data_IF_158827803536
#
_entry.id   IF_158827803536
#
_cell.length_a   1.000
_cell.length_b   1.000
_cell.length_c   1.000
_cell.angle_alpha   90.00
_cell.angle_beta   90.00
_cell.angle_gamma   90.00
#
_symmetry.space_group_name_H-M   'P 1'
#
loop_
_entity.id
_entity.type
_entity.pdbx_description
1 polymer ?
#
# COMPACT_ATOMS: atom_id res chain seq x y z
N UNK A 1 7.13 -18.72 -1.46
CA UNK A 1 7.13 -17.52 -0.45
C UNK A 1 6.36 -17.92 0.51
N UNK A 2 5.33 -18.56 0.33
CA UNK A 2 4.01 -19.30 1.13
C UNK A 2 4.61 -20.31 1.65
N UNK A 3 5.03 -21.34 1.04
CA UNK A 3 5.42 -22.56 1.59
C UNK A 3 6.71 -22.10 2.23
N UNK A 4 7.50 -21.68 1.80
CA UNK A 4 8.55 -21.27 2.35
C UNK A 4 8.10 -20.80 3.50
N UNK A 5 7.58 -19.79 3.82
CA UNK A 5 6.75 -19.32 5.02
C UNK A 5 6.75 -20.61 6.51
N UNK A 6 5.23 -21.20 5.82
CA UNK A 6 4.97 -22.70 6.12
C UNK A 6 5.90 -23.52 7.02
N UNK A 7 6.83 -23.74 5.88
CA UNK A 7 7.93 -24.22 6.66
C UNK A 7 8.93 -23.97 7.47
N UNK A 8 9.22 -22.54 7.15
CA UNK A 8 9.78 -21.83 8.53
C UNK A 8 9.43 -21.88 9.24
N UNK A 9 7.75 -21.83 9.69
CA UNK A 9 7.15 -21.41 10.80
C UNK A 9 6.81 -22.75 11.60
N UNK A 10 7.27 -23.80 11.10
CA UNK A 10 7.10 -25.41 11.51
C UNK A 10 8.51 -25.65 12.13
N UNK A 11 9.79 -24.86 12.20
CA UNK A 11 10.78 -25.25 12.74
C UNK A 11 10.92 -24.62 14.19
N UNK A 12 11.95 -25.13 14.94
CA UNK A 12 12.27 -24.37 16.65
C UNK A 12 13.06 -23.28 16.53
N UNK A 13 13.28 -22.04 17.05
CA UNK A 13 13.87 -20.90 16.92
C UNK A 13 13.97 -20.21 16.26
N UNK A 14 15.07 -19.07 15.77
CA UNK A 14 15.12 -18.43 15.24
C UNK A 14 14.69 -18.16 13.61
N UNK A 15 14.13 -17.94 12.85
CA UNK A 15 13.95 -17.91 11.74
C UNK A 15 14.69 -16.85 10.76
N UNK A 16 14.79 -17.28 9.32
CA UNK A 16 15.27 -15.96 8.54
C UNK A 16 14.84 -16.36 7.14
N UNK A 17 13.53 -15.89 6.64
CA UNK A 17 13.15 -16.05 5.30
C UNK A 17 13.56 -14.45 4.34
N UNK A 18 14.36 -14.88 3.48
CA UNK A 18 15.23 -14.05 2.42
C UNK A 18 14.00 -14.20 1.25
N UNK A 19 13.76 -12.85 0.87
CA UNK A 19 13.23 -12.79 -0.24
C UNK A 19 14.27 -12.69 -1.09
N UNK A 20 14.89 -13.08 -2.50
CA UNK A 20 15.96 -12.80 -3.31
C UNK A 20 15.32 -11.82 -4.48
N UNK A 21 14.01 -11.07 -4.23
CA UNK A 21 13.86 -10.50 -5.39
C UNK A 21 13.93 -9.05 -4.73
N UNK A 22 14.38 -7.88 -5.48
CA UNK A 22 14.43 -6.62 -5.02
C UNK A 22 13.57 -6.31 -5.17
N UNK A 23 13.13 -5.37 -3.57
CA UNK A 23 12.12 -5.01 -2.80
C UNK A 23 11.78 -4.19 -3.74
N UNK A 24 10.32 -3.52 -3.99
CA UNK A 24 9.58 -2.50 -4.68
C UNK A 24 10.21 -1.10 -4.47
N UNK A 25 10.47 -0.61 -3.48
CA UNK A 25 10.63 0.36 -3.20
C UNK A 25 12.19 0.70 -3.15
N UNK A 26 13.33 -0.45 -3.19
CA UNK A 26 14.77 -0.41 -4.17
C UNK A 26 14.32 -0.09 -5.37
N UNK A 27 13.74 -0.83 -6.20
CA UNK A 27 13.57 -1.02 -7.39
C UNK A 27 13.04 0.04 -7.82
N UNK A 28 12.28 0.89 -7.29
CA UNK A 28 11.70 2.20 -7.50
C UNK A 28 12.88 3.41 -7.29
N UNK A 29 14.21 3.33 -6.58
CA UNK A 29 14.96 3.84 -5.88
C UNK A 29 15.94 3.62 -7.14
N UNK A 30 15.95 3.06 -7.23
CA UNK A 30 17.25 2.51 -8.02
C UNK A 30 17.03 3.23 -9.82
N UNK A 31 15.46 3.50 -10.09
CA UNK A 31 15.03 3.69 -11.10
C UNK A 31 14.89 2.37 -11.71
N UNK A 32 15.01 1.22 -11.45
CA UNK A 32 14.60 -0.02 -12.19
C UNK A 32 12.89 -0.50 -11.93
N UNK A 33 12.23 0.14 -11.60
CA UNK A 33 10.88 0.28 -12.10
C UNK A 33 10.17 1.66 -11.81
N UNK A 34 9.46 1.92 -12.45
CA UNK A 34 8.10 3.13 -12.69
C UNK A 34 6.81 2.44 -12.15
N UNK A 35 6.26 3.39 -11.55
CA UNK A 35 4.48 2.59 -11.13
C UNK A 35 3.94 3.39 -11.87
N UNK A 36 2.91 2.08 -13.50
CA UNK A 36 2.09 2.83 -14.00
C UNK A 36 0.92 3.38 -13.65
N UNK A 37 0.87 2.89 -12.40
CA UNK A 37 -0.81 3.14 -11.63
C UNK A 37 0.35 3.85 -10.36
N UNK A 38 -1.35 4.63 -10.01
CA UNK A 38 -1.41 5.87 -9.21
C UNK A 38 -2.79 5.34 -8.33
N UNK A 39 -3.06 5.76 -7.31
CA UNK A 39 -4.10 5.81 -5.89
C UNK A 39 -4.53 6.82 -6.11
N UNK A 40 -5.98 7.25 -6.52
CA UNK A 40 -6.58 8.35 -5.24
C UNK A 40 -7.83 8.57 -4.83
N UNK A 41 -8.19 9.23 -4.16
CA UNK A 41 -9.77 9.14 -3.25
C UNK A 41 -10.34 10.18 -4.29
N UNK A 42 -11.91 9.31 -4.15
CA UNK A 42 -12.97 10.32 -4.47
C UNK A 42 -13.76 10.51 -3.51
N UNK A 43 -13.45 12.08 -2.97
CA UNK A 43 -13.97 12.63 -1.61
C UNK A 43 -15.68 12.14 -1.51
N UNK A 44 -16.15 12.19 -2.51
CA UNK A 44 -17.83 12.45 -2.29
C UNK A 44 -18.28 10.48 -1.60
N UNK A 45 -17.00 10.02 -2.08
CA UNK A 45 -17.54 8.18 -1.64
C UNK A 45 -16.83 7.92 -0.20
N UNK A 46 -15.71 9.02 0.13
CA UNK A 46 -15.19 8.82 1.50
C UNK A 46 -15.80 9.21 2.75
N UNK A 47 -16.10 8.04 3.48
CA UNK A 47 -16.90 8.67 4.44
C UNK A 47 -15.76 8.85 5.87
N UNK A 48 -14.53 8.63 5.79
CA UNK A 48 -14.00 9.30 6.75
C UNK A 48 -13.49 8.19 7.73
N UNK A 49 -13.51 7.04 7.33
CA UNK A 49 -13.66 5.54 8.30
C UNK A 49 -12.00 5.09 9.06
N UNK A 50 -10.70 6.21 7.95
CA UNK A 50 -9.44 6.09 8.73
C UNK A 50 -9.06 4.32 8.85
N UNK A 51 -9.31 3.51 7.86
CA UNK A 51 -9.28 2.08 8.03
C UNK A 51 -7.92 2.41 6.79
N UNK A 52 -7.65 3.30 5.77
CA UNK A 52 -6.40 3.40 5.00
C UNK A 52 -5.60 4.12 5.70
N UNK A 53 -5.77 4.76 6.28
CA UNK A 53 -5.05 5.55 7.34
C UNK A 53 -4.01 4.61 8.54
N UNK A 54 -5.12 3.90 9.11
CA UNK A 54 -4.08 3.04 10.35
C UNK A 54 -3.94 2.14 9.36
N UNK A 55 -3.74 1.10 8.29
CA UNK A 55 -2.73 0.38 7.44
C UNK A 55 -1.33 0.77 7.63
N UNK A 56 -1.43 2.57 7.73
CA UNK A 56 0.27 3.06 7.87
C UNK A 56 0.63 2.75 6.37
N UNK A 57 0.28 3.58 5.15
CA UNK A 57 0.79 3.51 4.04
C UNK A 57 1.14 5.09 4.00
N UNK A 58 2.64 5.53 3.79
CA UNK A 58 3.14 7.18 4.10
C UNK A 58 2.66 8.08 3.02
N UNK A 59 2.05 7.02 1.96
CA UNK A 59 1.25 7.92 0.60
C UNK A 59 -0.13 8.42 1.36
N UNK A 60 -0.87 8.12 2.33
CA UNK A 60 -2.06 8.21 2.67
C UNK A 60 -1.92 9.06 3.97
N UNK A 61 -2.69 10.38 3.41
CA UNK A 61 -2.87 11.75 4.17
C UNK A 61 -4.42 11.69 4.26
N UNK A 62 -4.99 12.48 5.59
CA UNK A 62 -6.11 12.24 6.30
C UNK A 62 -6.15 13.82 6.68
N UNK A 63 -7.22 14.55 6.01
CA UNK A 63 -7.86 15.94 6.17
C UNK A 63 -8.85 15.89 7.77
N UNK A 64 -8.32 16.35 8.45
CA UNK A 64 -9.48 15.57 9.96
C UNK A 64 -10.34 17.30 9.63
N UNK A 65 -10.30 18.54 8.98
CA UNK A 65 -11.19 19.55 8.36
C UNK A 65 -12.20 19.35 7.97
N UNK A 66 -12.22 18.31 6.64
CA UNK A 66 -13.03 17.63 5.85
C UNK A 66 -13.86 16.59 6.23
N UNK A 67 -13.07 15.64 7.20
CA UNK A 67 -13.00 14.19 7.63
C UNK A 67 -12.89 13.26 6.28
N UNK A 68 -11.74 13.64 4.88
CA UNK A 68 -11.48 12.87 4.21
C UNK A 68 -9.99 12.30 3.98
N UNK A 69 -10.04 11.39 3.88
CA UNK A 69 -8.59 10.65 2.73
C UNK A 69 -8.07 10.89 1.94
N UNK A 70 -6.76 11.46 1.50
CA UNK A 70 -6.10 11.68 0.67
C UNK A 70 -5.27 10.59 0.13
N UNK A 71 -4.46 10.59 -1.32
CA UNK A 71 -2.95 9.79 -1.23
C UNK A 71 -2.58 10.99 -2.02
N UNK A 72 -1.20 10.96 -1.07
CA UNK A 72 -0.60 11.65 -2.19
C UNK A 72 0.06 10.94 -3.32
N UNK A 73 0.45 11.69 -4.38
CA UNK A 73 0.93 10.75 -5.82
C UNK A 73 2.14 10.69 -5.75
N UNK A 74 3.31 11.74 -5.36
CA UNK A 74 4.44 11.61 -5.19
C UNK A 74 4.90 10.64 -4.69
N UNK A 75 4.36 9.95 -3.65
CA UNK A 75 4.77 9.17 -2.54
C UNK A 75 3.95 7.70 -2.97
N UNK A 76 3.35 7.48 -3.98
CA UNK A 76 2.75 6.38 -3.48
C UNK A 76 2.86 5.26 -4.90
N UNK A 77 3.20 3.96 -4.81
CA UNK A 77 3.97 3.15 -5.37
C UNK A 77 2.97 2.28 -6.11
N UNK A 78 2.00 2.71 -6.10
CA UNK A 78 1.45 1.63 -6.58
C UNK A 78 0.66 -0.11 -6.15
N UNK A 79 0.87 -0.05 -5.15
CA UNK A 79 0.66 -1.26 -4.07
C UNK A 79 -0.79 -2.10 -4.52
N UNK A 80 -1.93 -0.65 -4.30
CA UNK A 80 -3.26 -1.10 -4.44
C UNK A 80 -3.62 -1.24 -2.78
N UNK A 81 -3.18 -1.70 -1.79
CA UNK A 81 -3.19 -2.50 -0.43
C UNK A 81 -4.10 -1.34 0.08
N UNK A 82 -4.32 0.01 0.03
CA UNK A 82 -5.49 0.98 0.55
C UNK A 82 -6.55 0.86 -0.11
N UNK A 83 -6.85 0.73 -1.69
CA UNK A 83 -8.13 0.22 -2.38
C UNK A 83 -8.65 -0.99 -2.12
N UNK A 84 -8.01 -1.74 -1.67
CA UNK A 84 -8.64 -3.10 -1.15
C UNK A 84 -9.08 -3.10 0.17
N UNK A 85 -8.62 -2.10 0.95
CA UNK A 85 -9.24 -1.84 2.33
C UNK A 85 -10.74 -1.11 2.37
N UNK A 86 -10.48 -0.20 1.12
CA UNK A 86 -11.23 0.53 1.48
C UNK A 86 -12.98 -0.21 1.54
N UNK A 87 -13.82 0.24 2.45
CA UNK A 87 -15.58 -0.09 2.11
C UNK A 87 -16.42 0.40 1.26
N UNK A 88 -15.85 1.55 0.97
CA UNK A 88 -16.70 2.10 0.41
C UNK A 88 -16.12 1.91 -1.03
N UNK A 89 -15.02 2.07 -1.42
CA UNK A 89 -14.15 1.49 -2.88
C UNK A 89 -14.14 3.41 -3.01
N UNK A 90 -13.96 3.72 -2.27
CA UNK A 90 -13.73 5.47 -2.70
C UNK A 90 -12.23 5.74 -2.86
N UNK A 91 -11.26 4.90 -2.95
CA UNK A 91 -10.27 4.82 -3.59
C UNK A 91 -9.91 3.92 -4.93
N UNK A 92 -9.65 4.56 -5.91
CA UNK A 92 -9.15 4.34 -7.74
C UNK A 92 -8.53 4.38 -7.95
N UNK A 93 -7.95 3.33 -8.95
CA UNK A 93 -6.57 3.52 -9.74
C UNK A 93 -6.64 4.78 -10.86
N UNK A 94 -5.46 5.12 -11.23
CA UNK A 94 -5.30 6.00 -12.05
C UNK A 94 -3.77 5.88 -12.88
N UNK A 95 -4.08 5.94 -13.85
CA UNK A 95 -3.33 5.62 -15.27
C UNK A 95 -2.32 6.22 -15.24
N UNK A 96 -0.92 6.30 -15.47
CA UNK A 96 0.21 7.87 -15.27
C UNK A 96 0.71 7.56 -16.73
#
# INVERSE_FOLDING_TARGET
MQNTIEEAMGVEGPKLVIAERVCTLQAIRLKQYKPKVMYRVIEEKCIGCKLCIEFGCPANVFYAERNKAAVDPSLCVGCGMCAQLCPTKAIVEVVQ
#
